data_IF_929663318226
#
_entry.id   IF_929663318226
#
_cell.length_a   1.000
_cell.length_b   1.000
_cell.length_c   1.000
_cell.angle_alpha   90.00
_cell.angle_beta   90.00
_cell.angle_gamma   90.00
#
_symmetry.space_group_name_H-M   'P 1'
#
loop_
_entity.id
_entity.type
_entity.pdbx_description
1 polymer ?
#
# COMPACT_ATOMS: atom_id res chain seq x y z
N UNK A 1 -18.57 21.97 3.42
CA UNK A 1 -17.14 21.78 2.76
C UNK A 1 -17.25 22.70 1.55
N UNK A 2 -15.61 23.88 1.69
CA UNK A 2 -15.93 24.51 0.37
C UNK A 2 -15.39 23.33 -0.84
N UNK A 3 -15.98 23.34 -2.25
CA UNK A 3 -15.62 22.71 -3.26
C UNK A 3 -14.30 22.73 -3.54
N UNK A 4 -13.13 21.80 -3.10
CA UNK A 4 -12.11 22.06 -3.28
C UNK A 4 -11.51 21.87 -4.98
N UNK A 5 -10.83 22.73 -5.19
CA UNK A 5 -10.36 22.60 -6.93
C UNK A 5 -9.74 21.87 -7.50
N UNK A 6 -10.39 21.68 -8.61
CA UNK A 6 -10.00 20.09 -9.17
C UNK A 6 -8.33 20.18 -9.33
N UNK A 7 -7.90 21.49 -9.94
CA UNK A 7 -6.26 21.61 -10.19
C UNK A 7 -5.39 21.66 -8.93
N UNK A 8 -6.07 22.18 -8.14
CA UNK A 8 -5.05 22.14 -6.62
C UNK A 8 -5.27 20.96 -6.32
N UNK A 9 -6.30 20.31 -6.12
CA UNK A 9 -6.35 18.64 -5.89
C UNK A 9 -5.48 17.75 -7.02
N UNK A 10 -5.19 17.66 -8.08
CA UNK A 10 -4.40 17.42 -8.91
C UNK A 10 -3.30 17.72 -8.69
N UNK A 11 -2.68 18.49 -8.04
CA UNK A 11 -1.06 19.16 -8.02
C UNK A 11 -1.13 18.95 -6.73
N UNK A 12 -1.56 18.44 -6.08
CA UNK A 12 -1.25 18.15 -4.39
C UNK A 12 -1.21 16.35 -4.86
N UNK A 13 -2.35 15.71 -5.43
CA UNK A 13 -2.04 14.35 -5.68
C UNK A 13 -0.48 14.35 -6.56
N UNK A 14 -0.16 14.94 -7.28
CA UNK A 14 1.26 14.98 -7.98
C UNK A 14 2.06 15.41 -6.65
N UNK A 15 2.51 16.17 -6.20
CA UNK A 15 3.73 16.92 -5.63
C UNK A 15 3.41 16.65 -4.18
N UNK A 16 3.02 16.18 -3.52
CA UNK A 16 2.98 15.73 -2.62
C UNK A 16 2.71 14.06 -2.31
N UNK A 17 2.13 13.62 -3.14
CA UNK A 17 1.62 12.05 -3.63
C UNK A 17 2.57 10.66 -3.93
N UNK A 18 2.69 12.11 -5.30
CA UNK A 18 3.79 11.54 -6.72
C UNK A 18 2.55 11.03 -7.95
N UNK A 19 1.51 11.09 -7.71
CA UNK A 19 0.40 10.37 -8.62
C UNK A 19 0.07 11.44 -10.07
N UNK A 20 0.63 10.76 -10.92
CA UNK A 20 0.82 10.95 -12.46
C UNK A 20 -0.72 10.69 -13.11
N UNK A 21 -1.58 9.71 -12.18
CA UNK A 21 -2.81 9.49 -12.15
C UNK A 21 -3.84 9.16 -11.46
N UNK A 22 -4.78 9.43 -11.81
CA UNK A 22 -5.90 9.15 -10.63
C UNK A 22 -6.77 7.87 -11.31
N UNK A 23 -7.07 6.53 -9.93
CA UNK A 23 -7.92 5.22 -10.86
C UNK A 23 -9.11 6.08 -11.61
N UNK A 24 -9.40 5.03 -12.61
CA UNK A 24 -10.62 5.21 -13.41
C UNK A 24 -11.82 5.46 -12.87
N UNK A 25 -12.21 4.43 -11.40
CA UNK A 25 -13.22 4.66 -10.54
C UNK A 25 -13.31 6.37 -10.50
N UNK A 26 -12.58 7.02 -9.92
CA UNK A 26 -13.16 8.34 -9.34
C UNK A 26 -12.94 9.01 -10.88
N UNK A 27 -13.78 10.04 -11.26
CA UNK A 27 -14.51 11.13 -11.48
C UNK A 27 -13.54 11.98 -11.45
N UNK A 28 -13.55 12.92 -9.99
CA UNK A 28 -12.88 13.59 -9.74
C UNK A 28 -10.84 13.46 -9.02
N UNK A 29 -10.55 14.71 -8.76
CA UNK A 29 -9.05 14.49 -8.22
C UNK A 29 -9.19 14.42 -6.64
N UNK A 30 -10.23 15.53 -6.24
CA UNK A 30 -10.67 16.08 -5.03
C UNK A 30 -11.15 14.70 -4.29
N UNK A 31 -11.91 13.67 -5.07
CA UNK A 31 -12.02 12.60 -4.25
C UNK A 31 -11.06 11.33 -4.27
N UNK A 32 -10.36 11.31 -5.85
CA UNK A 32 -9.02 10.36 -5.03
C UNK A 32 -7.84 10.89 -3.88
N UNK A 33 -8.04 12.18 -4.25
CA UNK A 33 -7.12 12.81 -2.40
C UNK A 33 -7.87 13.16 -1.24
N UNK A 34 -9.22 12.65 -0.95
CA UNK A 34 -9.77 12.38 0.37
C UNK A 34 -9.33 10.43 0.37
N UNK A 35 -9.28 9.44 -0.39
CA UNK A 35 -9.50 8.55 -0.58
C UNK A 35 -7.59 8.18 -0.09
N UNK A 36 -6.90 8.81 -0.43
CA UNK A 36 -5.08 8.84 -0.33
C UNK A 36 -5.30 9.38 1.27
N UNK A 37 -6.09 10.10 1.50
CA UNK A 37 -5.74 10.83 2.90
C UNK A 37 -6.24 10.10 3.97
N UNK A 38 -7.52 9.38 3.81
CA UNK A 38 -8.38 8.09 4.39
C UNK A 38 -7.44 7.09 4.97
N UNK A 39 -6.18 6.75 4.50
CA UNK A 39 -5.78 5.27 4.86
C UNK A 39 -4.34 5.46 5.09
N UNK A 40 -3.95 4.55 6.13
CA UNK A 40 -2.56 4.54 6.47
C UNK A 40 -2.29 3.25 7.01
N UNK A 41 -1.18 3.07 6.22
CA UNK A 41 -0.45 1.88 7.13
C UNK A 41 0.96 1.97 8.11
N UNK A 42 0.65 1.09 9.15
CA UNK A 42 2.27 1.82 9.95
C UNK A 42 2.74 -0.22 9.99
N UNK A 43 3.89 0.25 10.41
CA UNK A 43 4.97 -0.86 10.79
C UNK A 43 5.52 -0.92 11.99
N UNK A 44 5.31 -1.47 13.06
CA UNK A 44 5.97 -0.96 14.10
C UNK A 44 6.79 -2.52 14.96
N UNK A 45 7.98 -2.41 15.53
CA UNK A 45 8.77 -3.13 16.42
C UNK A 45 8.41 -3.40 17.52
N UNK A 46 7.29 -4.48 18.22
CA UNK A 46 7.40 -4.77 19.67
C UNK A 46 9.05 -5.21 20.23
N UNK A 47 9.11 -4.87 21.22
CA UNK A 47 10.56 -5.02 22.10
C UNK A 47 9.86 -6.42 23.26
N UNK A 48 10.18 -7.15 22.12
CA UNK A 48 10.38 -8.93 22.55
C UNK A 48 12.03 -9.50 22.03
N UNK A 49 12.43 -10.32 22.32
CA UNK A 49 13.52 -11.07 22.45
C UNK A 49 13.17 -11.38 20.26
N UNK A 50 14.15 -10.79 19.98
CA UNK A 50 14.09 -11.24 18.54
C UNK A 50 13.08 -10.01 17.48
N UNK A 51 12.58 -9.71 18.06
CA UNK A 51 11.80 -8.50 17.68
C UNK A 51 10.31 -8.87 16.84
N UNK A 52 9.21 -8.61 17.30
CA UNK A 52 8.30 -8.90 16.40
C UNK A 52 7.17 -7.62 15.71
N UNK A 53 6.96 -8.08 14.55
CA UNK A 53 6.37 -7.18 12.95
C UNK A 53 4.93 -7.04 14.56
N UNK A 54 4.81 -5.86 14.12
CA UNK A 54 3.15 -5.46 13.90
C UNK A 54 2.91 -4.17 12.91
N UNK A 55 1.70 -4.94 12.38
CA UNK A 55 0.99 -4.34 11.10
C UNK A 55 -0.33 -3.76 11.81
N UNK A 56 -0.54 -2.43 11.12
CA UNK A 56 -1.68 -1.89 11.68
C UNK A 56 -2.24 -0.73 11.17
N UNK A 57 -3.47 -1.17 10.10
CA UNK A 57 -4.21 -0.51 8.78
C UNK A 57 -5.15 0.67 10.07
N UNK A 58 -4.65 1.76 9.59
CA UNK A 58 -5.97 3.10 9.98
C UNK A 58 -6.37 3.45 8.97
N UNK A 59 -7.88 3.60 9.51
CA UNK A 59 -9.04 5.13 8.58
C UNK A 59 -8.84 6.48 9.59
N UNK A 60 -8.20 7.36 8.59
CA UNK A 60 -8.58 8.85 8.87
C UNK A 60 -10.07 9.32 8.79
N UNK A 61 -10.72 9.93 9.85
CA UNK A 61 -12.09 10.18 9.23
C UNK A 61 -11.78 11.97 10.36
N UNK A 62 -13.51 12.66 10.26
CA UNK A 62 -13.60 13.43 10.97
C UNK A 62 -13.28 13.62 11.92
N UNK A 63 -13.50 12.13 13.06
CA UNK A 63 -13.86 11.91 14.26
C UNK A 63 -12.15 11.62 14.89
N UNK A 64 -11.12 11.59 13.96
CA UNK A 64 -9.60 11.25 14.08
C UNK A 64 -9.71 9.89 14.07
N UNK A 65 -8.37 9.17 14.63
CA UNK A 65 -8.00 7.66 13.90
C UNK A 65 -8.83 7.01 14.28
N UNK A 66 -8.99 5.93 13.83
CA UNK A 66 -9.28 5.02 13.94
C UNK A 66 -8.49 3.42 13.12
N UNK A 67 -8.53 3.06 14.20
CA UNK A 67 -7.56 1.74 14.46
C UNK A 67 -8.50 0.19 13.62
N UNK A 68 -8.51 0.10 12.45
CA UNK A 68 -9.25 -1.04 11.75
C UNK A 68 -8.35 -2.66 11.98
N UNK A 69 -7.21 -2.70 12.45
CA UNK A 69 -6.76 -3.71 12.60
C UNK A 69 -5.27 -3.61 13.12
N UNK A 70 -4.61 -4.87 14.00
CA UNK A 70 -3.51 -4.54 14.65
C UNK A 70 -3.05 -6.12 14.16
N UNK A 71 -2.40 -6.95 13.38
CA UNK A 71 -1.86 -8.02 12.90
C UNK A 71 0.03 -8.26 13.60
N UNK A 72 0.20 -9.22 14.55
CA UNK A 72 1.64 -9.42 14.48
C UNK A 72 2.14 -10.66 13.98
N UNK A 73 2.99 -10.37 13.37
CA UNK A 73 3.90 -11.17 12.48
C UNK A 73 4.97 -11.77 13.41
N UNK A 74 5.75 -12.91 12.95
CA UNK A 74 7.04 -13.44 13.27
C UNK A 74 7.98 -12.65 13.21
N UNK A 75 9.22 -13.04 13.92
CA UNK A 75 10.47 -12.22 13.48
C UNK A 75 10.99 -12.25 12.21
N UNK A 76 12.11 -11.53 12.13
CA UNK A 76 12.36 -10.85 10.37
C UNK A 76 11.34 -10.69 9.38
N UNK A 77 11.89 -9.97 8.76
CA UNK A 77 11.14 -9.47 7.26
C UNK A 77 10.27 -10.27 6.32
N UNK A 78 9.88 -11.63 6.94
CA UNK A 78 8.65 -12.01 6.11
C UNK A 78 7.37 -11.64 5.97
N UNK A 79 7.25 -11.12 6.54
CA UNK A 79 5.39 -10.63 6.36
C UNK A 79 5.35 -8.91 5.88
N UNK A 80 6.73 -8.35 5.49
CA UNK A 80 6.97 -7.41 4.47
C UNK A 80 7.11 -7.79 3.41
N UNK A 81 7.84 -9.06 2.81
CA UNK A 81 8.37 -9.76 1.77
C UNK A 81 7.11 -10.19 1.55
N UNK A 82 6.15 -10.86 1.92
CA UNK A 82 4.89 -11.27 1.67
C UNK A 82 3.73 -10.30 0.98
N UNK A 83 3.92 -9.19 1.79
CA UNK A 83 3.45 -7.95 1.35
C UNK A 83 3.60 -7.28 -0.17
N UNK A 84 5.02 -7.31 -0.42
CA UNK A 84 5.85 -6.44 -1.39
C UNK A 84 4.83 -7.33 -2.57
N UNK A 85 5.33 -9.05 -2.16
CA UNK A 85 4.46 -9.61 -3.18
C UNK A 85 3.17 -10.00 -3.10
N UNK A 86 2.36 -9.72 -2.87
CA UNK A 86 0.55 -9.23 -2.66
C UNK A 86 0.47 -8.34 -3.35
N UNK A 87 0.94 -7.15 -3.39
CA UNK A 87 0.89 -5.75 -4.07
C UNK A 87 1.25 -6.18 -5.82
N UNK A 88 2.49 -6.91 -6.00
CA UNK A 88 3.19 -7.00 -6.86
C UNK A 88 2.50 -7.87 -7.74
N UNK A 89 2.14 -9.13 -7.32
CA UNK A 89 0.73 -9.57 -8.14
C UNK A 89 -0.59 -9.45 -8.59
N UNK A 90 -0.93 -8.72 -7.79
CA UNK A 90 -2.23 -7.55 -7.93
C UNK A 90 -1.84 -6.87 -8.83
N UNK A 91 -1.30 -5.60 -8.40
CA UNK A 91 -0.18 -5.33 -9.77
C UNK A 91 -0.10 -5.60 -11.07
N UNK A 92 0.34 -6.76 -11.38
CA UNK A 92 0.64 -6.94 -12.75
C UNK A 92 -0.50 -7.87 -12.88
N UNK A 93 -1.49 -8.04 -12.54
CA UNK A 93 -2.81 -8.58 -12.85
C UNK A 93 -2.54 -10.30 -13.05
N UNK A 94 -1.22 -10.54 -12.12
CA UNK A 94 -1.28 -11.93 -12.05
C UNK A 94 -1.98 -13.23 -11.49
N UNK A 95 -2.99 -12.29 -10.26
CA UNK A 95 -4.11 -12.81 -9.57
C UNK A 95 -4.96 -11.83 -9.37
N UNK A 96 -6.40 -12.70 -9.24
CA UNK A 96 -7.71 -11.71 -8.34
C UNK A 96 -7.71 -11.45 -7.00
N UNK A 97 -6.81 -12.54 -6.10
CA UNK A 97 -6.52 -12.66 -4.75
C UNK A 97 -5.57 -13.14 -4.16
N UNK A 98 -5.04 -12.32 -3.22
CA UNK A 98 -3.67 -12.74 -2.79
C UNK A 98 -3.89 -12.53 -1.29
N UNK A 99 -2.96 -13.33 -0.42
CA UNK A 99 -2.61 -13.19 1.49
C UNK A 99 -1.55 -13.35 1.87
N UNK A 100 -1.83 -12.16 3.09
CA UNK A 100 -0.13 -12.09 3.84
C UNK A 100 -0.55 -12.63 5.05
N UNK A 101 0.19 -13.84 5.32
CA UNK A 101 0.01 -14.16 6.56
C UNK A 101 1.10 -13.87 7.94
N UNK A 102 0.06 -13.70 9.22
CA UNK A 102 0.89 -13.11 10.45
C UNK A 102 0.67 -14.19 11.20
N UNK A 103 1.71 -14.63 11.41
CA UNK A 103 1.72 -16.21 12.84
C UNK A 103 2.62 -15.18 13.86
N UNK A 104 1.86 -15.08 14.81
CA UNK A 104 2.25 -14.54 16.29
C UNK A 104 3.50 -15.73 16.48
N UNK A 105 4.06 -15.70 18.07
CA UNK A 105 5.06 -16.27 18.58
C UNK A 105 4.21 -17.23 19.73
N UNK A 106 3.04 -17.18 19.98
CA UNK A 106 1.84 -17.69 20.27
C UNK A 106 1.29 -19.19 19.38
N UNK A 107 1.65 -18.74 18.26
CA UNK A 107 0.98 -19.42 17.22
C UNK A 107 -0.54 -19.04 16.81
N UNK A 108 -1.12 -18.01 17.09
CA UNK A 108 -1.92 -17.00 16.71
C UNK A 108 -1.85 -17.06 15.13
N UNK A 109 -2.69 -17.32 14.68
CA UNK A 109 -2.53 -16.90 12.78
C UNK A 109 -3.61 -15.86 12.89
N UNK A 110 -3.29 -15.11 11.84
CA UNK A 110 -4.03 -13.95 11.27
C UNK A 110 -3.52 -14.15 9.22
N UNK A 111 -5.18 -13.53 8.82
CA UNK A 111 -4.46 -13.79 7.22
C UNK A 111 -5.36 -12.84 7.07
N UNK A 112 -4.21 -11.68 6.37
CA UNK A 112 -4.86 -10.52 5.67
C UNK A 112 -4.85 -11.54 4.28
N UNK A 113 -6.86 -10.97 3.87
CA UNK A 113 -6.51 -11.61 2.52
C UNK A 113 -6.90 -10.00 1.84
N UNK A 114 -6.43 -10.16 0.40
CA UNK A 114 -6.95 -8.69 -0.68
C UNK A 114 -7.05 -9.66 -1.88
N UNK A 115 -8.40 -8.48 -2.22
CA UNK A 115 -8.89 -9.43 -3.43
C UNK A 115 -9.27 -8.39 -4.33
N UNK A 116 -8.68 -8.56 -5.49
CA UNK A 116 -9.05 -7.56 -6.36
C UNK A 116 -9.52 -7.47 -7.23
N UNK A 117 -10.52 -6.48 -7.72
CA UNK A 117 -12.11 -6.26 -8.76
C UNK A 117 -11.48 -5.34 -9.58
N UNK A 118 -11.09 -6.24 -11.14
CA UNK A 118 -10.99 -5.02 -11.90
C UNK A 118 -12.27 -4.41 -13.05
N UNK A 119 -12.50 -3.29 -12.05
CA UNK A 119 -13.47 -2.43 -12.83
C UNK A 119 -12.99 -1.97 -13.96
N UNK A 120 -12.75 -2.62 -15.21
CA UNK A 120 -13.15 -2.58 -16.50
C UNK A 120 -14.69 -2.32 -17.01
N UNK A 121 -14.20 -1.06 -17.46
CA UNK A 121 -16.16 -0.07 -17.30
C UNK A 121 -17.39 -1.20 -17.89
N UNK A 122 -17.76 -1.27 -17.43
CA UNK A 122 -18.83 -2.60 -18.06
C UNK A 122 -20.06 -1.47 -17.68
N UNK A 123 -20.14 -0.14 -18.45
CA UNK A 123 -20.93 0.63 -18.47
C UNK A 123 -20.85 1.60 -19.81
N UNK A 124 -21.40 1.50 -21.08
CA UNK A 124 -21.55 2.77 -21.76
C UNK A 124 -20.65 3.56 -21.91
N UNK A 125 -19.70 3.87 -22.91
CA UNK A 125 -20.11 5.13 -24.15
C UNK A 125 -19.84 6.44 -23.22
N UNK A 126 -18.94 6.48 -22.73
CA UNK A 126 -18.71 7.97 -21.81
C UNK A 126 -16.85 7.45 -22.65
N UNK A 127 -16.37 8.33 -23.68
CA UNK A 127 -15.21 8.57 -23.70
C UNK A 127 -14.13 8.49 -22.73
N UNK A 128 -13.04 7.06 -23.01
CA UNK A 128 -12.30 6.93 -21.98
C UNK A 128 -11.72 8.85 -21.17
N UNK A 129 -11.50 8.94 -19.91
CA UNK A 129 -11.64 9.85 -19.55
C UNK A 129 -9.60 9.83 -20.10
N UNK A 130 -9.24 10.49 -20.91
CA UNK A 130 -8.30 10.49 -21.31
C UNK A 130 -7.51 11.82 -21.18
N UNK A 131 -7.70 11.84 -19.50
CA UNK A 131 -6.71 13.11 -19.02
C UNK A 131 -5.29 12.36 -19.44
N UNK A 132 -5.06 13.25 -20.20
CA UNK A 132 -2.99 13.16 -19.91
C UNK A 132 -2.27 12.90 -19.30
N UNK A 133 -1.49 12.17 -19.01
CA UNK A 133 -0.58 12.23 -17.66
C UNK A 133 0.00 13.30 -17.81
N UNK A 134 0.64 14.13 -16.02
CA UNK A 134 0.87 14.89 -15.96
C UNK A 134 2.73 14.46 -16.58
N UNK A 135 3.02 13.79 -16.76
CA UNK A 135 4.37 13.47 -17.50
C UNK A 135 4.39 12.26 -18.40
N UNK A 136 5.11 11.98 -19.58
CA UNK A 136 5.27 10.65 -20.10
C UNK A 136 5.57 9.45 -19.39
N UNK A 137 4.47 8.24 -19.64
CA UNK A 137 4.61 7.18 -18.48
C UNK A 137 4.92 6.00 -19.25
N UNK A 138 5.94 5.11 -18.91
CA UNK A 138 5.51 3.71 -19.64
C UNK A 138 5.24 2.98 -19.10
N UNK A 139 4.09 2.25 -18.38
CA UNK A 139 3.23 1.11 -17.64
C UNK A 139 3.33 -0.13 -18.28
N UNK A 140 3.16 -0.98 -18.07
CA UNK A 140 3.21 -2.40 -18.72
C UNK A 140 1.90 -2.78 -18.34
N UNK A 141 1.29 -2.72 -16.98
CA UNK A 141 -0.21 -2.99 -16.96
C UNK A 141 -0.17 -1.45 -16.23
N UNK A 142 -1.84 -1.16 -16.53
CA UNK A 142 -2.93 -0.23 -15.73
C UNK A 142 -3.24 -0.49 -14.63
N UNK A 143 -3.00 -0.20 -13.54
CA UNK A 143 -3.57 -0.49 -12.02
C UNK A 143 -4.97 0.32 -12.44
N UNK A 144 -4.90 1.18 -12.69
CA UNK A 144 -6.32 2.26 -12.62
C UNK A 144 -7.41 2.17 -12.78
N UNK A 145 -7.82 1.02 -13.47
CA UNK A 145 -9.09 0.05 -13.28
C UNK A 145 -8.74 -0.94 -12.21
N UNK A 146 -8.58 -1.47 -11.08
CA UNK A 146 -8.56 -2.09 -9.92
C UNK A 146 -8.68 -1.60 -8.97
N UNK A 147 -9.54 -2.20 -8.15
CA UNK A 147 -9.92 -1.66 -6.77
C UNK A 147 -9.97 -3.06 -6.03
N UNK A 148 -9.55 -2.99 -4.38
CA UNK A 148 -9.37 -4.27 -3.99
C UNK A 148 -10.25 -4.27 -2.78
N UNK A 149 -10.73 -5.44 -2.32
CA UNK A 149 -11.70 -5.35 -1.00
C UNK A 149 -10.40 -5.70 -0.06
N UNK A 150 -10.15 -5.86 1.42
CA UNK A 150 -9.24 -6.00 2.00
C UNK A 150 -9.82 -6.70 3.34
N UNK A 151 -9.63 -7.53 4.00
CA UNK A 151 -10.54 -8.47 4.70
C UNK A 151 -8.84 -9.07 6.11
N UNK A 152 -9.42 -9.58 7.14
CA UNK A 152 -8.67 -10.29 8.22
C UNK A 152 -9.52 -11.54 8.45
N UNK A 153 -9.01 -12.71 8.48
CA UNK A 153 -8.96 -14.02 8.47
C UNK A 153 -8.35 -13.98 10.04
N UNK A 154 -9.15 -14.07 11.02
CA UNK A 154 -9.06 -15.12 12.30
C UNK A 154 -8.54 -16.68 11.71
N UNK A 155 -7.47 -17.71 11.75
CA UNK A 155 -7.56 -18.73 11.31
C UNK A 155 -7.70 -19.74 12.19
N UNK A 156 -7.68 -19.52 13.47
CA UNK A 156 -8.64 -20.24 14.29
C UNK A 156 -10.07 -20.57 14.57
N UNK A 157 -11.05 -18.82 14.36
CA UNK A 157 -12.12 -18.78 14.72
C UNK A 157 -12.93 -18.88 13.33
N UNK A 158 -11.82 -18.84 12.03
CA UNK A 158 -12.72 -18.58 10.57
C UNK A 158 -13.16 -16.95 10.47
N UNK A 159 -13.43 -16.64 11.55
CA UNK A 159 -14.05 -15.02 11.78
C UNK A 159 -13.00 -14.35 10.28
N UNK A 160 -14.18 -13.54 9.67
CA UNK A 160 -13.96 -12.76 8.70
C UNK A 160 -14.45 -10.64 8.61
N UNK A 161 -13.12 -10.56 9.25
CA UNK A 161 -13.31 -8.86 9.31
C UNK A 161 -13.03 -8.07 8.29
N UNK A 162 -13.99 -7.53 7.58
CA UNK A 162 -13.86 -6.47 6.45
C UNK A 162 -13.09 -5.27 7.28
N UNK A 163 -11.72 -4.84 6.76
CA UNK A 163 -11.48 -3.39 6.49
C UNK A 163 -11.32 -2.33 5.73
N UNK A 164 -11.11 -2.50 4.11
CA UNK A 164 -11.43 -1.80 3.57
C UNK A 164 -12.42 -2.27 2.05
N UNK A 165 -13.34 -1.89 1.51
CA UNK A 165 -14.04 -2.29 0.91
C UNK A 165 -14.28 -1.06 -0.58
N UNK A 166 -13.67 -1.62 -1.86
CA UNK A 166 -13.90 -0.71 -2.79
C UNK A 166 -12.35 0.35 -3.07
N UNK A 167 -11.23 0.07 -2.02
CA UNK A 167 -10.26 0.54 -2.19
C UNK A 167 -9.40 0.67 -3.39
N UNK A 168 -8.98 1.90 -4.31
CA UNK A 168 -8.00 1.93 -5.31
C UNK A 168 -6.61 1.04 -5.17
N UNK A 169 -6.63 0.26 -5.97
CA UNK A 169 -5.03 -0.37 -6.26
C UNK A 169 -4.19 0.68 -5.50
N UNK A 170 -4.76 1.75 -6.17
CA UNK A 170 -3.17 2.94 -6.56
C UNK A 170 -2.93 3.42 -5.20
N UNK A 171 -4.20 3.91 -4.39
CA UNK A 171 -4.18 3.72 -2.70
C UNK A 171 -3.77 2.75 -1.81
N UNK A 172 -3.92 1.73 -2.37
CA UNK A 172 -3.53 0.71 -1.31
C UNK A 172 -2.16 0.16 -1.35
N UNK A 173 -1.76 0.28 -2.80
CA UNK A 173 0.32 0.44 -3.04
C UNK A 173 0.69 1.37 -2.11
N UNK A 174 0.09 2.68 -2.48
CA UNK A 174 0.36 3.68 -1.96
C UNK A 174 0.50 4.24 -0.03
N UNK A 175 -0.33 3.36 0.21
CA UNK A 175 -0.05 3.16 1.73
C UNK A 175 1.11 2.47 2.40
N UNK A 176 0.83 1.13 1.32
CA UNK A 176 2.27 0.21 1.92
C UNK A 176 3.58 0.92 1.46
N UNK A 177 3.81 1.82 0.43
CA UNK A 177 4.72 2.11 0.14
C UNK A 177 5.06 3.04 0.88
N UNK A 178 4.48 4.18 1.31
CA UNK A 178 4.68 5.31 2.50
C UNK A 178 5.39 4.87 3.70
N UNK A 179 4.51 3.48 4.08
CA UNK A 179 4.79 2.63 5.41
C UNK A 179 6.33 2.23 6.00
N UNK A 180 6.58 1.63 4.70
CA UNK A 180 8.18 1.44 4.70
C UNK A 180 9.22 1.57 5.18
N UNK A 181 9.79 3.18 4.59
CA UNK A 181 10.68 4.02 4.74
C UNK A 181 10.72 5.17 6.47
N UNK A 182 9.80 4.88 6.46
CA UNK A 182 9.12 5.53 7.99
C UNK A 182 9.85 4.62 8.94
N UNK A 183 9.30 3.25 8.80
CA UNK A 183 9.72 2.14 9.90
C UNK A 183 11.03 1.80 9.95
N UNK A 184 11.80 1.76 8.63
CA UNK A 184 13.41 1.83 8.58
C UNK A 184 13.88 2.40 8.85
N UNK A 185 13.70 3.76 8.72
CA UNK A 185 14.57 4.67 9.49
C UNK A 185 13.81 4.98 11.04
N UNK A 186 13.17 4.32 11.72
CA UNK A 186 12.79 4.59 13.44
C UNK A 186 14.20 3.70 13.98
N UNK A 187 14.84 4.17 14.82
CA UNK A 187 15.28 3.32 15.69
C UNK A 187 14.63 3.05 17.06
N UNK A 188 13.69 2.21 16.86
CA UNK A 188 13.17 1.88 17.95
C UNK A 188 14.00 1.40 19.04
N UNK A 189 14.12 1.51 20.49
CA UNK A 189 14.79 1.78 21.50
C UNK A 189 14.73 -0.19 21.64
N UNK A 190 16.10 -0.90 21.20
CA UNK A 190 16.81 -1.63 21.46
C UNK A 190 17.06 -3.01 20.68
N UNK A 191 16.44 -2.44 18.87
CA UNK A 191 16.56 -3.67 17.65
C UNK A 191 16.97 -2.34 16.81
N UNK A 192 18.07 -2.65 16.39
CA UNK A 192 18.17 -2.10 15.21
C UNK A 192 17.61 -2.74 13.56
N UNK A 193 17.19 -1.34 12.97
CA UNK A 193 15.91 -2.32 11.57
C UNK A 193 17.72 -2.68 10.49
N UNK A 194 18.46 -2.75 10.81
CA UNK A 194 19.08 -3.33 10.15
C UNK A 194 19.83 -4.92 10.69
N UNK A 195 19.04 -5.31 11.81
CA UNK A 195 19.37 -6.63 12.02
C UNK A 195 18.13 -7.44 11.79
N UNK A 196 17.02 -6.66 10.87
CA UNK A 196 15.40 -6.78 10.71
C UNK A 196 15.59 -7.58 8.71
N UNK A 197 16.15 -7.46 8.00
CA UNK A 197 16.17 -6.93 6.57
C UNK A 197 17.42 -7.08 6.31
N UNK A 198 18.07 -8.74 5.67
CA UNK A 198 19.74 -8.78 4.75
C UNK A 198 19.86 -7.81 3.43
N UNK A 199 21.12 -7.31 3.81
CA UNK A 199 21.55 -6.52 2.38
C UNK A 199 20.99 -7.21 1.08
N UNK A 200 20.74 -8.46 1.05
CA UNK A 200 20.73 -9.56 -0.32
C UNK A 200 18.48 -8.94 -0.29
N UNK A 201 17.81 -8.90 0.59
CA UNK A 201 16.40 -8.79 0.58
C UNK A 201 16.27 -7.17 0.73
N UNK A 202 17.27 -6.45 1.06
CA UNK A 202 16.98 -4.75 0.98
C UNK A 202 17.21 -4.50 -0.63
N UNK A 203 18.07 -4.67 -1.06
CA UNK A 203 18.30 -5.14 -2.65
C UNK A 203 16.79 -5.50 -3.39
N UNK A 204 16.37 -6.63 -3.26
CA UNK A 204 14.85 -6.88 -3.68
C UNK A 204 13.97 -6.06 -3.00
N UNK A 205 13.49 -5.56 -2.12
CA UNK A 205 13.19 -4.68 -1.95
C UNK A 205 12.97 -3.40 -2.63
N UNK A 206 14.12 -2.79 -2.71
CA UNK A 206 14.45 -1.47 -3.61
C UNK A 206 14.00 -1.72 -4.98
N UNK A 207 13.99 -3.02 -5.55
CA UNK A 207 13.26 -3.12 -7.21
C UNK A 207 12.03 -3.29 -7.04
N UNK A 208 11.21 -4.13 -5.90
CA UNK A 208 10.22 -4.52 -5.93
C UNK A 208 8.98 -2.65 -5.61
N UNK A 209 9.94 -1.77 -5.16
CA UNK A 209 9.66 -0.77 -4.83
C UNK A 209 9.23 0.13 -6.18
N UNK A 210 10.57 0.36 -6.86
CA UNK A 210 10.18 1.24 -8.08
C UNK A 210 9.86 0.52 -8.86
N UNK A 211 9.05 -0.88 -8.79
CA UNK A 211 8.39 -1.90 -9.70
C UNK A 211 6.88 -1.27 -9.42
N UNK A 212 6.42 -1.20 -7.97
CA UNK A 212 5.33 -0.66 -7.43
C UNK A 212 4.78 0.14 -7.77
N UNK A 213 5.86 1.33 -7.58
CA UNK A 213 5.61 2.72 -8.17
C UNK A 213 5.39 3.09 -9.35
N UNK A 214 5.86 2.79 -10.20
CA UNK A 214 6.21 2.84 -11.85
C UNK A 214 4.78 2.36 -11.62
N UNK A 215 4.49 0.90 -12.05
CA UNK A 215 2.75 0.16 -12.58
C UNK A 215 1.89 0.77 -11.43
N UNK A 216 2.21 1.50 -10.48
CA UNK A 216 1.16 2.40 -9.55
C UNK A 216 0.25 3.58 -10.52
N UNK A 217 1.48 4.10 -11.39
CA UNK A 217 1.51 5.45 -12.03
C UNK A 217 1.54 6.49 -11.28
N UNK A 218 2.75 6.40 -9.98
CA UNK A 218 3.44 7.39 -9.60
C UNK A 218 4.90 7.87 -10.47
N UNK A 219 4.90 8.81 -9.87
CA UNK A 219 7.06 9.49 -9.97
C UNK A 219 7.35 8.32 -10.05
N UNK A 220 8.31 8.17 -11.10
CA UNK A 220 9.54 7.39 -10.84
C UNK A 220 10.49 7.73 -10.16
N UNK A 221 10.83 6.80 -9.16
CA UNK A 221 12.66 7.17 -8.54
C UNK A 221 12.92 6.20 -8.76
N UNK A 222 14.50 7.12 -9.05
CA UNK A 222 15.84 6.27 -9.28
C UNK A 222 16.27 5.30 -8.03
N UNK A 223 16.73 3.99 -8.04
CA UNK A 223 17.39 3.32 -6.92
C UNK A 223 18.13 3.86 -5.65
N UNK A 224 19.07 5.03 -6.70
CA UNK A 224 20.25 5.92 -5.68
C UNK A 224 19.14 6.64 -4.68
N UNK A 225 18.09 7.07 -5.13
CA UNK A 225 17.06 7.85 -4.00
C UNK A 225 16.64 7.01 -3.11
N UNK A 226 16.43 5.77 -3.18
CA UNK A 226 16.30 5.03 -2.47
C UNK A 226 17.07 4.78 -1.08
N UNK A 227 18.73 4.82 -1.51
CA UNK A 227 19.47 5.02 -0.13
C UNK A 227 19.26 5.72 0.79
N UNK A 228 18.53 6.79 -0.15
CA UNK A 228 18.36 8.30 1.21
C UNK A 228 17.18 7.31 1.81
N UNK A 229 15.96 6.90 1.15
CA UNK A 229 15.04 6.17 2.00
C UNK A 229 15.10 5.55 2.73
N UNK A 230 15.90 4.84 2.57
CA UNK A 230 15.96 2.87 3.03
C UNK A 230 17.20 3.01 3.53
N UNK A 231 17.81 1.94 4.59
CA UNK A 231 19.10 2.57 5.51
C UNK A 231 19.95 1.73 4.50
N UNK A 232 21.30 1.51 4.28
CA UNK A 232 22.42 1.19 3.30
C UNK A 232 22.27 0.00 3.77
#
# INVERSE_FOLDING_TARGET
MPVMDENEAKSICFESYGFLHKPFSFTHWSAFLQELRQIEFRWTLAPIAGGVIVFTALEHGGEGEKVLCQLRGSTGSAPIAEFFECCGTLTQGSCDKRSVRFIDLDGSEHVLRVVSKRQLAATNAATPISDEPILPVLSQYNCRGTSVDVSVIDSRTGVVTPLFHDLSLQTFNYAFLTSIPIFLKRGDVGIRNADFVSKEQMRHFRFAWCFLRRESMMTAVEMSELDLLLPP
#
